data_IF_338382575727
#
_entry.id   IF_338382575727
#
_cell.length_a   1.000
_cell.length_b   1.000
_cell.length_c   1.000
_cell.angle_alpha   90.00
_cell.angle_beta   90.00
_cell.angle_gamma   90.00
#
_symmetry.space_group_name_H-M   'P 1'
#
loop_
_entity.id
_entity.type
_entity.pdbx_description
1 polymer ?
#
# COMPACT_ATOMS: atom_id res chain seq x y z
N UNK A 1 9.12 -15.69 0.42
CA UNK A 1 7.76 -15.95 0.95
C UNK A 1 7.49 -14.63 1.66
N UNK A 2 6.00 -14.78 1.82
CA UNK A 2 5.48 -13.77 2.65
C UNK A 2 5.53 -12.47 1.76
N UNK A 3 5.55 -11.71 0.78
CA UNK A 3 6.19 -10.68 0.76
C UNK A 3 4.21 -10.05 0.45
N UNK A 4 4.49 -8.76 0.83
CA UNK A 4 2.84 -7.80 1.01
C UNK A 4 3.42 -6.64 0.58
N UNK A 5 2.51 -6.39 -0.86
CA UNK A 5 2.39 -5.39 -1.83
C UNK A 5 1.09 -4.62 -1.19
N UNK A 6 1.05 -3.59 -0.50
CA UNK A 6 -0.12 -3.13 0.12
C UNK A 6 -0.31 -1.86 -0.68
N UNK A 7 -1.38 -1.82 -1.84
CA UNK A 7 -1.52 -0.73 -2.75
C UNK A 7 -2.65 0.55 -1.91
N UNK A 8 -3.46 -0.12 -0.90
CA UNK A 8 -4.58 0.50 -0.93
C UNK A 8 -4.17 1.49 0.38
N UNK A 9 -5.38 2.64 0.65
CA UNK A 9 -5.04 3.67 1.38
C UNK A 9 -6.66 4.18 2.10
N UNK A 10 -6.52 4.41 3.53
CA UNK A 10 -7.73 5.01 4.10
C UNK A 10 -7.07 6.53 4.72
N UNK A 11 -8.30 7.33 4.43
CA UNK A 11 -8.04 8.58 5.35
C UNK A 11 -7.73 8.36 7.14
N UNK A 12 -6.44 9.44 7.17
CA UNK A 12 -6.06 8.81 8.98
C UNK A 12 -7.25 9.64 9.89
N UNK A 13 -8.27 10.33 9.58
CA UNK A 13 -9.31 10.69 10.21
C UNK A 13 -10.59 9.72 10.32
N UNK A 14 -10.74 9.27 11.98
CA UNK A 14 -11.88 8.42 11.87
C UNK A 14 -13.21 8.80 10.69
N UNK A 15 -13.24 10.20 11.02
CA UNK A 15 -14.77 10.36 10.39
C UNK A 15 -14.59 10.67 8.71
N UNK A 16 -13.63 10.12 8.30
CA UNK A 16 -13.33 10.31 7.08
C UNK A 16 -13.18 8.99 6.53
N UNK A 17 -12.89 7.90 7.19
CA UNK A 17 -12.87 6.18 6.64
C UNK A 17 -13.88 5.56 7.17
N UNK A 18 -14.66 6.13 8.06
CA UNK A 18 -15.40 5.04 8.27
C UNK A 18 -17.34 5.33 7.56
N UNK A 19 -17.90 4.18 7.00
CA UNK A 19 -19.29 4.05 6.28
C UNK A 19 -20.20 5.39 6.84
N UNK A 20 -20.34 6.37 6.09
CA UNK A 20 -20.83 7.57 5.64
C UNK A 20 -21.90 7.31 4.79
N UNK A 21 -23.30 8.61 4.57
CA UNK A 21 -24.08 8.65 3.98
C UNK A 21 -23.16 9.54 2.59
N UNK A 22 -23.22 8.97 1.66
CA UNK A 22 -22.57 10.21 0.74
C UNK A 22 -23.34 10.48 -0.45
N UNK A 23 -22.60 11.86 -1.12
CA UNK A 23 -23.52 12.46 -1.65
C UNK A 23 -24.68 11.97 -2.57
N UNK A 24 -24.17 10.78 -3.31
CA UNK A 24 -25.43 9.96 -3.94
C UNK A 24 -26.53 8.87 -3.30
N UNK A 25 -26.55 9.60 -1.85
CA UNK A 25 -27.58 8.81 -1.08
C UNK A 25 -27.01 7.59 -0.41
N UNK A 26 -26.01 6.80 -1.14
CA UNK A 26 -25.58 5.33 -0.67
C UNK A 26 -24.63 5.68 0.72
N UNK A 27 -24.67 4.66 1.85
CA UNK A 27 -23.96 4.15 2.77
C UNK A 27 -22.40 3.50 2.10
N UNK A 28 -21.30 4.36 2.12
CA UNK A 28 -19.81 3.54 2.02
C UNK A 28 -19.08 4.60 2.65
N UNK A 29 -17.82 4.00 2.86
CA UNK A 29 -16.69 4.42 3.50
C UNK A 29 -15.80 5.14 2.28
N UNK A 30 -14.86 5.57 2.16
CA UNK A 30 -13.71 6.66 1.35
C UNK A 30 -12.45 5.54 1.50
N UNK A 31 -12.06 4.74 0.65
CA UNK A 31 -10.87 4.26 0.47
C UNK A 31 -9.98 4.74 -0.78
N UNK A 32 -8.55 4.72 -0.97
CA UNK A 32 -7.68 5.50 -1.93
C UNK A 32 -6.92 4.49 -2.29
N UNK A 33 -6.27 4.60 -3.58
CA UNK A 33 -4.65 3.84 -3.92
C UNK A 33 -3.60 4.75 -4.14
N UNK A 34 -2.51 4.37 -4.00
CA UNK A 34 -1.23 5.05 -4.55
C UNK A 34 -0.63 3.24 -5.32
N UNK A 35 -0.04 3.69 -6.31
CA UNK A 35 0.44 2.23 -7.04
C UNK A 35 1.68 2.44 -6.42
N UNK A 36 2.32 1.09 -6.97
CA UNK A 36 3.33 0.39 -6.42
C UNK A 36 4.56 0.31 -7.51
N UNK A 37 5.71 0.38 -7.60
CA UNK A 37 6.58 0.27 -8.94
C UNK A 37 7.81 -0.44 -8.65
N UNK A 38 7.97 -1.14 -9.28
CA UNK A 38 9.35 -2.09 -8.87
C UNK A 38 9.89 -2.26 -10.32
N UNK A 39 10.92 -2.09 -9.27
CA UNK A 39 12.24 -1.87 -11.05
C UNK A 39 12.87 -3.31 -11.34
N UNK A 40 13.45 -3.41 -12.52
CA UNK A 40 14.21 -4.64 -13.03
C UNK A 40 15.17 -5.22 -11.75
N UNK A 41 15.37 -6.04 -12.42
CA UNK A 41 16.36 -7.28 -11.07
C UNK A 41 15.77 -7.29 -9.47
N UNK A 42 14.83 -6.99 -9.24
CA UNK A 42 15.12 -6.93 -7.36
C UNK A 42 14.97 -8.29 -6.83
N UNK A 43 15.06 -8.44 -5.78
CA UNK A 43 15.60 -9.09 -4.93
C UNK A 43 14.39 -8.74 -3.71
N UNK A 44 13.21 -9.00 -3.07
CA UNK A 44 13.00 -9.05 -2.30
C UNK A 44 12.39 -10.10 -1.11
N UNK A 45 13.34 -10.27 -0.16
CA UNK A 45 13.41 -11.41 0.67
C UNK A 45 12.32 -12.01 1.41
N UNK A 46 12.22 -12.87 2.49
CA UNK A 46 11.27 -13.62 3.41
C UNK A 46 10.43 -12.07 3.93
N UNK A 47 9.04 -11.95 3.93
CA UNK A 47 8.29 -11.43 4.50
C UNK A 47 8.50 -10.01 4.77
N UNK A 48 8.68 -9.41 3.47
CA UNK A 48 8.66 -7.78 3.48
C UNK A 48 7.38 -7.52 3.45
N UNK A 49 7.61 -6.11 3.69
CA UNK A 49 6.25 -5.27 3.20
C UNK A 49 6.50 -4.08 2.22
N UNK A 50 5.82 -3.70 1.38
CA UNK A 50 5.81 -2.49 0.93
C UNK A 50 4.34 -1.68 0.83
N UNK A 51 4.82 -0.64 0.93
CA UNK A 51 3.73 0.39 1.53
C UNK A 51 3.08 1.38 0.04
N UNK A 52 1.99 1.77 0.14
CA UNK A 52 1.76 2.33 -1.08
C UNK A 52 2.46 3.47 -1.55
N UNK A 53 2.28 3.26 -2.54
CA UNK A 53 3.17 4.60 -3.58
C UNK A 53 4.09 4.49 -3.56
N UNK A 54 5.20 3.43 -2.92
CA UNK A 54 6.85 2.94 -2.83
C UNK A 54 7.33 2.46 -4.02
N UNK A 55 8.71 3.33 -4.50
CA UNK A 55 9.06 3.20 -6.13
C UNK A 55 10.22 2.72 -5.55
N UNK A 56 10.54 1.28 -5.66
CA UNK A 56 12.03 0.45 -5.54
C UNK A 56 12.48 0.13 -6.83
N UNK A 57 13.74 0.99 -6.87
CA UNK A 57 14.52 1.08 -8.15
C UNK A 57 14.76 -0.18 -8.45
N UNK A 58 15.85 -0.24 -9.89
CA UNK A 58 16.64 -1.42 -10.77
C UNK A 58 18.02 -2.08 -9.90
N UNK A 59 17.64 -3.41 -9.50
CA UNK A 59 18.49 -4.11 -9.13
C UNK A 59 19.18 -3.51 -7.53
N UNK A 60 18.31 -3.32 -6.90
CA UNK A 60 17.79 -3.36 -5.21
C UNK A 60 17.53 -4.81 -4.74
N UNK A 61 18.07 -4.91 -3.24
CA UNK A 61 17.51 -6.03 -2.63
C UNK A 61 16.98 -5.56 -1.16
N UNK A 62 15.77 -6.01 -1.08
CA UNK A 62 15.27 -5.67 0.37
C UNK A 62 15.04 -6.59 0.91
N UNK A 63 16.20 -6.69 2.47
CA UNK A 63 16.21 -7.45 3.30
C UNK A 63 14.95 -8.21 3.86
N UNK A 64 14.99 -9.53 4.68
CA UNK A 64 13.98 -10.08 4.94
C UNK A 64 12.96 -9.53 6.22
N UNK A 65 12.02 -9.13 6.51
CA UNK A 65 11.46 -8.05 7.38
C UNK A 65 10.87 -6.81 7.11
N UNK A 66 11.46 -6.12 6.48
CA UNK A 66 11.66 -4.81 5.92
C UNK A 66 10.43 -3.97 5.67
N UNK A 67 9.81 -2.98 6.48
CA UNK A 67 9.02 -2.17 5.98
C UNK A 67 9.49 -1.21 5.03
N UNK A 68 8.85 -0.93 4.14
CA UNK A 68 9.17 -0.26 3.08
C UNK A 68 8.20 1.14 2.59
N UNK A 69 8.61 2.05 3.16
CA UNK A 69 7.18 3.60 3.69
C UNK A 69 7.49 5.01 2.50
#
# INVERSE_FOLDING_TARGET
PNVTFATPLHPLLPEQRNARLQKDGKMSDVEYGAPITIGDNCWLASNVTVCPGVTVGNNCVIGAGSVVT
#
